data_IF_285775767918
#
_entry.id   IF_285775767918
#
_cell.length_a   1.000
_cell.length_b   1.000
_cell.length_c   1.000
_cell.angle_alpha   90.00
_cell.angle_beta   90.00
_cell.angle_gamma   90.00
#
_symmetry.space_group_name_H-M   'P 1'
#
loop_
_entity.id
_entity.type
_entity.pdbx_description
1 polymer ?
#
# COMPACT_ATOMS: atom_id res chain seq x y z
N UNK A 1 3.38 6.47 -13.74
CA UNK A 1 2.12 5.94 -13.46
C UNK A 1 1.83 4.44 -14.19
N UNK A 2 2.57 4.25 -15.44
CA UNK A 2 2.88 2.88 -15.81
C UNK A 2 3.49 1.66 -15.50
N UNK A 3 4.70 2.37 -14.52
CA UNK A 3 5.62 1.52 -14.20
C UNK A 3 5.04 1.01 -12.73
N UNK A 4 4.19 1.80 -11.61
CA UNK A 4 3.23 1.61 -10.88
C UNK A 4 2.61 0.15 -11.02
N UNK A 5 1.58 1.02 -12.25
CA UNK A 5 0.65 -0.29 -12.72
C UNK A 5 1.78 -1.75 -12.94
N UNK A 6 2.75 -1.82 -13.69
CA UNK A 6 3.55 -2.77 -13.85
C UNK A 6 3.66 -3.53 -12.35
N UNK A 7 4.23 -2.53 -11.36
CA UNK A 7 4.61 -3.07 -9.97
C UNK A 7 3.90 -3.64 -9.24
N UNK A 8 2.65 -2.87 -9.34
CA UNK A 8 1.56 -3.39 -8.33
C UNK A 8 0.96 -4.96 -9.26
N UNK A 9 0.83 -4.99 -10.50
CA UNK A 9 0.09 -5.84 -11.18
C UNK A 9 1.47 -7.09 -10.77
N UNK A 10 2.48 -7.28 -10.84
CA UNK A 10 3.31 -7.61 -10.09
C UNK A 10 3.53 -8.33 -9.02
N UNK A 11 2.91 -7.38 -8.03
CA UNK A 11 2.70 -7.76 -6.36
C UNK A 11 1.50 -8.58 -6.09
N UNK A 12 0.66 -8.07 -7.18
CA UNK A 12 -0.77 -9.48 -7.46
C UNK A 12 -0.23 -10.50 -8.02
N UNK A 13 0.44 -11.01 -8.73
CA UNK A 13 0.73 -12.10 -9.07
C UNK A 13 1.88 -12.84 -8.45
N UNK A 14 2.47 -12.55 -7.64
CA UNK A 14 3.46 -13.11 -6.60
C UNK A 14 2.51 -13.54 -5.32
N UNK A 15 2.02 -12.70 -4.81
CA UNK A 15 0.87 -12.78 -3.80
C UNK A 15 -0.09 -13.81 -4.23
N UNK A 16 -0.98 -14.37 -5.53
CA UNK A 16 -1.51 -15.00 -5.92
C UNK A 16 -0.34 -16.58 -5.96
N UNK A 17 0.52 -16.38 -5.76
CA UNK A 17 1.08 -17.62 -6.31
C UNK A 17 2.22 -18.07 -4.34
N UNK A 18 1.78 -17.26 -3.89
CA UNK A 18 1.98 -17.86 -2.31
C UNK A 18 3.62 -17.12 -2.17
N UNK A 19 4.07 -16.61 -3.17
CA UNK A 19 5.43 -16.15 -2.93
C UNK A 19 5.76 -14.57 -2.06
N UNK A 20 4.73 -14.50 -1.00
CA UNK A 20 4.81 -13.02 -0.46
C UNK A 20 4.47 -14.06 1.30
N UNK A 21 4.85 -12.92 2.65
CA UNK A 21 4.59 -12.95 3.21
C UNK A 21 3.75 -11.88 3.46
N UNK A 22 1.97 -11.88 3.63
CA UNK A 22 1.84 -10.53 3.78
C UNK A 22 0.46 -11.21 4.54
N UNK A 23 0.51 -11.09 6.35
CA UNK A 23 -0.63 -11.06 7.25
C UNK A 23 -1.27 -10.38 7.13
N UNK A 24 -2.69 -10.15 7.62
CA UNK A 24 -4.21 -9.06 7.47
C UNK A 24 -3.50 -7.79 8.30
N UNK A 25 -4.62 -6.96 7.57
CA UNK A 25 -3.57 -5.51 8.03
C UNK A 25 -3.81 -5.57 9.65
N UNK A 26 -3.59 -5.05 10.46
CA UNK A 26 -3.98 -4.67 12.02
C UNK A 26 -4.16 -2.79 11.91
N UNK A 27 -5.41 -2.94 12.69
CA UNK A 27 -5.94 -1.70 12.19
C UNK A 27 -5.88 -0.61 14.02
N UNK A 28 -5.91 -0.15 14.09
CA UNK A 28 -6.44 0.76 15.45
C UNK A 28 -7.71 1.71 15.31
N UNK A 29 -8.64 2.15 15.75
CA UNK A 29 -9.50 3.51 15.68
C UNK A 29 -9.60 4.37 16.63
N UNK A 30 -8.48 5.06 16.75
CA UNK A 30 -8.35 5.75 18.62
C UNK A 30 -9.89 6.75 17.93
N UNK A 31 -10.08 7.03 18.72
CA UNK A 31 -11.31 8.04 19.09
C UNK A 31 -12.93 7.48 18.57
N UNK A 32 -12.82 6.32 17.95
CA UNK A 32 -13.61 5.86 17.28
C UNK A 32 -14.01 6.50 15.40
N UNK A 33 -15.26 6.12 14.85
CA UNK A 33 -15.64 6.96 13.74
C UNK A 33 -14.79 6.64 12.59
N UNK A 34 -14.60 7.78 11.48
CA UNK A 34 -13.83 6.97 10.11
C UNK A 34 -12.46 7.10 10.42
N UNK A 35 -11.67 7.18 11.60
CA UNK A 35 -10.29 7.21 12.07
C UNK A 35 -9.62 5.98 11.83
N UNK A 36 -8.62 6.30 11.26
CA UNK A 36 -7.56 4.47 11.67
C UNK A 36 -6.32 4.61 11.47
N UNK A 37 -5.22 4.12 12.09
CA UNK A 37 -4.03 3.77 12.07
C UNK A 37 -4.34 1.93 11.52
N UNK A 38 -3.15 1.81 10.34
CA UNK A 38 -3.43 0.77 10.26
C UNK A 38 -1.73 0.05 9.96
N UNK A 39 -1.20 -0.99 10.30
CA UNK A 39 -0.10 -1.46 10.31
C UNK A 39 -0.17 -2.47 9.02
N UNK A 40 1.03 -2.27 8.04
CA UNK A 40 0.82 -3.47 6.86
C UNK A 40 2.32 -3.77 6.82
N UNK A 41 2.66 -5.13 7.29
CA UNK A 41 3.49 -5.15 6.99
C UNK A 41 3.80 -6.43 5.47
N UNK A 42 4.89 -6.40 4.91
CA UNK A 42 4.92 -7.92 3.74
C UNK A 42 6.36 -7.43 3.44
N UNK A 43 6.38 -9.29 3.22
CA UNK A 43 8.11 -9.33 2.55
C UNK A 43 7.43 -10.09 1.19
N UNK A 44 8.30 -9.72 0.71
CA UNK A 44 8.20 -10.68 -0.98
C UNK A 44 9.46 -11.50 -1.48
N UNK A 45 9.51 -12.87 -1.23
CA UNK A 45 10.30 -13.68 -1.44
C UNK A 45 11.30 -13.03 -2.37
N UNK A 46 11.41 -13.29 -3.39
CA UNK A 46 11.79 -13.10 -4.78
C UNK A 46 12.56 -11.98 -5.29
N UNK A 47 11.86 -10.72 -4.29
CA UNK A 47 12.66 -9.32 -4.28
C UNK A 47 13.62 -9.32 -3.62
N UNK A 48 13.75 -9.88 -2.34
CA UNK A 48 13.76 -9.91 -1.08
C UNK A 48 13.81 -8.36 -0.61
N UNK A 49 12.39 -8.08 -0.01
CA UNK A 49 12.43 -6.60 0.33
C UNK A 49 11.61 -7.10 1.68
N UNK A 50 12.04 -6.47 3.02
CA UNK A 50 10.74 -6.44 3.89
C UNK A 50 10.68 -5.01 4.08
N UNK A 51 8.96 -4.86 4.36
CA UNK A 51 8.65 -3.45 4.57
C UNK A 51 7.48 -3.21 5.43
N UNK A 52 7.61 -2.18 6.28
CA UNK A 52 5.87 -1.92 7.43
C UNK A 52 5.76 -0.37 6.60
N UNK A 53 4.10 -0.72 5.96
CA UNK A 53 3.35 0.45 5.81
C UNK A 53 2.81 1.12 7.17
N UNK A 54 3.51 1.78 7.49
CA UNK A 54 2.00 2.56 8.91
C UNK A 54 1.51 3.67 8.20
N UNK A 55 0.17 3.76 8.04
CA UNK A 55 -0.42 4.82 7.47
C UNK A 55 -2.07 5.05 8.44
N UNK A 56 -2.32 6.15 8.67
CA UNK A 56 -3.15 6.77 9.18
C UNK A 56 -4.15 7.61 8.35
N UNK A 57 -5.44 6.95 8.49
CA UNK A 57 -6.83 8.18 7.86
C UNK A 57 -7.38 9.03 8.59
N UNK A 58 -7.88 9.88 8.47
CA UNK A 58 -8.94 11.12 8.56
C UNK A 58 -9.65 12.49 7.52
N UNK A 59 -10.87 11.60 7.29
CA UNK A 59 -11.63 12.58 6.20
C UNK A 59 -11.67 13.97 6.62
N UNK A 60 -11.59 14.48 8.29
CA UNK A 60 -12.17 15.47 8.61
C UNK A 60 -10.54 16.69 8.51
N UNK A 61 -9.63 15.88 8.52
CA UNK A 61 -8.39 16.19 8.18
C UNK A 61 -8.72 17.68 7.19
N UNK A 62 -9.21 17.37 6.13
CA UNK A 62 -9.04 18.96 5.09
C UNK A 62 -9.92 20.21 5.90
N UNK A 63 -10.75 19.42 6.98
CA UNK A 63 -11.14 21.17 7.45
C UNK A 63 -10.09 21.85 8.08
N UNK A 64 -9.21 21.21 8.35
CA UNK A 64 -7.68 21.54 9.17
C UNK A 64 -6.20 22.04 7.65
N UNK A 65 -6.71 21.75 6.79
CA UNK A 65 -5.78 22.33 5.85
C UNK A 65 -5.01 21.01 5.56
N UNK A 66 -5.24 20.05 6.44
CA UNK A 66 -3.91 18.17 6.18
C UNK A 66 -4.28 17.43 5.25
N UNK A 67 -3.92 16.33 4.30
CA UNK A 67 -4.36 15.50 3.81
C UNK A 67 -4.86 14.36 4.33
N UNK A 68 -5.65 13.86 3.75
CA UNK A 68 -6.96 12.48 4.76
C UNK A 68 -5.94 10.99 5.09
N UNK A 69 -5.05 11.35 4.62
CA UNK A 69 -4.03 10.16 4.67
C UNK A 69 -2.80 11.07 4.76
N UNK A 70 -2.19 10.06 5.74
CA UNK A 70 -0.51 10.60 6.07
C UNK A 70 0.02 9.35 6.38
N UNK A 71 1.22 8.69 7.02
CA UNK A 71 1.75 8.07 6.79
C UNK A 71 3.24 7.61 6.61
N UNK A 72 4.10 6.46 7.11
CA UNK A 72 5.42 6.18 6.60
C UNK A 72 5.64 4.82 6.27
N UNK A 73 6.84 4.58 5.20
CA UNK A 73 7.29 3.22 5.09
C UNK A 73 8.36 3.30 5.43
N UNK A 74 8.54 2.13 5.66
CA UNK A 74 10.29 1.62 6.70
C UNK A 74 10.07 0.23 5.66
N UNK A 75 11.34 0.42 5.45
CA UNK A 75 12.58 -0.61 4.28
C UNK A 75 13.63 -1.00 5.66
N UNK A 76 13.32 -2.37 5.82
CA UNK A 76 14.13 -3.43 6.49
C UNK A 76 15.16 -3.90 5.37
N UNK A 77 16.38 -4.08 5.37
CA UNK A 77 17.94 -5.10 5.12
C UNK A 77 17.23 -6.65 5.77
N UNK A 78 16.56 -7.61 4.74
CA UNK A 78 16.41 -8.63 4.64
C UNK A 78 17.42 -9.71 5.82
N UNK A 79 18.47 -9.60 5.54
CA UNK A 79 19.77 -9.80 6.37
C UNK A 79 19.56 -9.38 7.35
N UNK A 80 19.85 -8.46 7.98
CA UNK A 80 20.53 -7.90 9.28
C UNK A 80 19.08 -7.08 10.11
N UNK A 81 18.22 -6.71 9.40
CA UNK A 81 16.61 -6.34 9.84
C UNK A 81 17.07 -4.94 10.43
N UNK A 82 18.51 -4.05 9.88
CA UNK A 82 18.18 -3.01 10.25
C UNK A 82 17.33 -2.05 9.43
N UNK A 83 16.82 -1.39 9.94
CA UNK A 83 16.20 0.07 8.86
C UNK A 83 16.87 0.98 8.04
N UNK A 84 16.87 0.47 6.75
CA UNK A 84 17.77 0.62 5.66
C UNK A 84 17.00 1.92 4.79
N UNK A 85 15.38 2.68 5.03
CA UNK A 85 14.71 3.78 4.44
C UNK A 85 13.43 3.77 5.48
N UNK A 86 13.33 5.72 5.79
CA UNK A 86 11.96 5.75 6.01
C UNK A 86 11.62 6.65 5.21
N UNK A 87 10.32 6.44 4.58
CA UNK A 87 9.82 7.56 3.52
C UNK A 87 8.25 7.98 3.80
N UNK A 88 7.98 9.08 2.91
CA UNK A 88 6.69 9.27 3.14
C UNK A 88 5.50 8.10 2.69
N UNK A 89 4.46 7.82 2.91
CA UNK A 89 3.81 6.97 2.26
C UNK A 89 2.76 7.61 1.54
N UNK A 90 2.39 8.99 1.89
CA UNK A 90 1.38 9.18 1.00
C UNK A 90 1.17 9.90 -0.85
N UNK A 91 2.16 9.69 -1.22
CA UNK A 91 2.37 9.74 -2.77
C UNK A 91 2.43 8.52 -3.17
N UNK A 92 2.91 7.37 -2.59
CA UNK A 92 2.89 6.14 -2.62
C UNK A 92 1.41 5.37 -2.77
N UNK A 93 1.00 5.69 -1.29
CA UNK A 93 -0.57 5.28 -1.13
C UNK A 93 -1.42 5.72 -2.04
N UNK A 94 -1.38 7.05 -2.72
CA UNK A 94 -2.26 7.42 -3.57
C UNK A 94 -2.32 6.75 -5.05
N UNK A 95 -0.15 6.69 -5.77
CA UNK A 95 -0.06 5.78 -6.91
C UNK A 95 -0.66 4.17 -6.82
N UNK A 96 -0.12 3.88 -5.55
CA UNK A 96 -0.32 2.08 -6.14
C UNK A 96 -1.65 1.75 -5.73
N UNK A 97 -2.78 2.68 -4.84
CA UNK A 97 -4.01 2.46 -5.09
C UNK A 97 -5.09 2.75 -6.23
N UNK A 98 -4.27 3.76 -7.28
CA UNK A 98 -5.16 4.30 -8.57
C UNK A 98 -4.71 2.92 -9.52
N UNK A 99 -3.09 2.50 -9.48
CA UNK A 99 -2.70 1.39 -9.95
C UNK A 99 -3.77 -0.06 -9.74
N UNK A 100 -3.80 -0.52 -8.65
CA UNK A 100 -4.76 -1.25 -8.42
C UNK A 100 -5.58 -1.43 -9.10
N UNK A 101 -6.58 -0.68 -8.95
CA UNK A 101 -7.73 -0.33 -9.69
C UNK A 101 -7.45 -0.86 -10.90
N UNK A 102 -6.64 -0.07 -11.50
CA UNK A 102 -6.17 0.03 -13.50
C UNK A 102 -5.74 -1.54 -13.42
N UNK A 103 -5.27 -2.70 -12.80
CA UNK A 103 -4.57 -3.71 -12.83
C UNK A 103 -6.52 -4.75 -12.51
N UNK A 104 -7.27 -3.87 -11.71
CA UNK A 104 -8.52 -4.71 -11.55
C UNK A 104 -9.40 -4.69 -12.80
N UNK A 105 -9.20 -3.34 -14.00
CA UNK A 105 -10.01 -3.39 -14.61
C UNK A 105 -9.25 -3.64 -15.97
N UNK A 106 -8.27 -3.76 -15.87
CA UNK A 106 -7.19 -4.97 -16.89
C UNK A 106 -7.82 -6.88 -17.13
N UNK A 107 -8.41 -6.75 -16.13
CA UNK A 107 -8.61 -8.14 -15.95
C UNK A 107 -10.08 -8.65 -15.28
N UNK A 108 -10.31 -7.70 -15.30
CA UNK A 108 -12.06 -8.18 -14.52
C UNK A 108 -13.12 -6.78 -15.35
N UNK A 109 -12.74 -6.06 -16.35
CA UNK A 109 -13.13 -4.71 -16.74
C UNK A 109 -14.14 -5.10 -18.00
N UNK A 110 -15.13 -4.73 -18.31
CA UNK A 110 -15.70 -5.27 -19.52
C UNK A 110 -15.03 -4.93 -20.86
N UNK A 111 -14.68 -5.76 -21.58
CA UNK A 111 -13.71 -5.69 -23.03
C UNK A 111 -14.12 -4.31 -23.53
N UNK A 112 -14.75 -3.38 -23.66
CA UNK A 112 -15.32 -2.13 -24.02
C UNK A 112 -15.70 -1.13 -22.91
N UNK A 113 -15.21 0.18 -22.06
CA UNK A 113 -15.47 0.67 -21.33
C UNK A 113 -15.85 1.54 -21.90
N UNK A 114 -17.17 2.39 -21.63
CA UNK A 114 -18.21 3.59 -22.21
C UNK A 114 -17.14 4.77 -21.25
N UNK A 115 -16.54 5.90 -21.80
CA UNK A 115 -16.26 7.31 -21.13
C UNK A 115 -17.51 7.79 -21.04
#
# INVERSE_FOLDING_TARGET
MAEVIKAVEEGFRRNGMGETQMPPKTAIKPRGGETFLHAMPAYVGQLDIAAIKWVGGNDDNRKRGLPSISGLIILNDPETMFPICIMDASWVTAMRTGAANAVAMKYLGPERAET
#
